data_IF_890594296180
#
_entry.id   IF_890594296180
#
_cell.length_a   1.000
_cell.length_b   1.000
_cell.length_c   1.000
_cell.angle_alpha   90.00
_cell.angle_beta   90.00
_cell.angle_gamma   90.00
#
_symmetry.space_group_name_H-M   'P 1'
#
loop_
_entity.id
_entity.type
_entity.pdbx_description
1 polymer ?
#
# COMPACT_ATOMS: atom_id res chain seq x y z
N UNK A 1 0.94 0.88 -4.74
CA UNK A 1 0.15 1.60 -4.94
C UNK A 1 -0.02 3.13 -4.46
N UNK A 2 -0.48 4.20 -4.41
CA UNK A 2 0.35 5.27 -4.20
C UNK A 2 -0.98 5.68 -2.51
N UNK A 3 -1.96 4.86 -2.14
CA UNK A 3 -2.88 5.43 -1.37
C UNK A 3 -2.63 5.81 0.29
N UNK A 4 -2.93 6.58 0.20
CA UNK A 4 -3.03 6.97 1.68
C UNK A 4 -3.56 6.91 3.02
N UNK A 5 -4.99 6.27 2.43
CA UNK A 5 -6.27 6.17 3.58
C UNK A 5 -5.61 5.77 4.70
N UNK A 6 -4.95 4.69 4.86
CA UNK A 6 -4.59 3.51 6.24
C UNK A 6 -3.37 4.48 6.52
N UNK A 7 -2.77 4.73 5.61
CA UNK A 7 -1.40 5.97 6.17
C UNK A 7 -2.06 7.27 7.49
N UNK A 8 -3.27 7.55 6.55
CA UNK A 8 -4.13 8.66 7.54
C UNK A 8 -4.39 8.11 9.08
N UNK A 9 -5.11 7.07 8.74
CA UNK A 9 -6.08 6.26 9.66
C UNK A 9 -4.48 6.09 11.32
N UNK A 10 -3.57 5.38 10.52
CA UNK A 10 -2.72 4.95 11.59
C UNK A 10 -2.32 5.82 12.39
N UNK A 11 -1.66 7.37 11.86
CA UNK A 11 -1.57 8.73 11.91
C UNK A 11 -2.44 9.15 13.08
N UNK A 12 -3.62 8.85 12.85
CA UNK A 12 -4.57 9.68 13.50
C UNK A 12 -5.17 8.54 14.98
N UNK A 13 -5.34 7.47 14.65
CA UNK A 13 -5.56 6.53 15.98
C UNK A 13 -4.43 5.30 16.08
N UNK A 14 -3.26 4.99 15.22
CA UNK A 14 -3.00 4.11 15.41
C UNK A 14 -1.46 4.02 15.44
N UNK A 15 -0.87 5.24 15.82
CA UNK A 15 0.55 5.34 15.83
C UNK A 15 1.98 4.81 16.50
N UNK A 16 0.66 4.47 17.39
CA UNK A 16 1.72 3.57 18.63
C UNK A 16 2.11 1.78 18.34
N UNK A 17 1.36 1.53 17.37
CA UNK A 17 1.40 0.10 16.61
C UNK A 17 2.34 -0.18 15.98
N UNK A 18 3.10 -1.20 15.62
CA UNK A 18 3.83 -1.61 15.03
C UNK A 18 3.56 -2.03 13.85
N UNK A 19 3.30 -0.59 12.78
CA UNK A 19 2.83 -1.07 11.51
C UNK A 19 3.72 -0.59 10.37
N UNK A 20 3.79 -2.16 9.42
CA UNK A 20 4.64 -2.25 8.13
C UNK A 20 3.38 -1.50 7.29
N UNK A 21 3.81 -0.42 6.25
CA UNK A 21 2.45 -0.12 4.95
C UNK A 21 3.77 0.36 3.85
N UNK A 22 3.44 0.26 2.27
CA UNK A 22 4.14 1.02 1.77
C UNK A 22 3.45 1.57 0.72
N UNK A 23 4.01 3.02 0.04
CA UNK A 23 3.97 3.74 -0.66
C UNK A 23 4.69 3.64 -1.84
N UNK A 24 4.24 3.70 -3.05
CA UNK A 24 4.85 4.18 -4.16
C UNK A 24 5.01 5.82 -4.69
N UNK A 25 5.84 6.08 -4.21
CA UNK A 25 6.27 7.59 -4.55
C UNK A 25 7.79 7.68 -5.16
N UNK A 26 7.77 7.67 -6.53
CA UNK A 26 9.00 8.23 -7.14
C UNK A 26 9.73 9.09 -6.59
N UNK A 27 8.85 10.68 -6.23
CA UNK A 27 9.73 11.51 -5.70
C UNK A 27 10.29 11.24 -4.38
N UNK A 28 9.35 11.03 -3.44
CA UNK A 28 9.42 11.16 -2.31
C UNK A 28 10.75 10.15 -2.33
N UNK A 29 10.56 8.97 -2.77
CA UNK A 29 11.65 7.43 -2.68
C UNK A 29 13.27 8.03 -3.09
N UNK A 30 13.17 8.78 -4.27
CA UNK A 30 14.88 9.76 -4.95
C UNK A 30 15.04 10.64 -3.90
N UNK A 31 14.52 11.44 -3.48
CA UNK A 31 14.60 12.34 -2.45
C UNK A 31 15.25 12.32 -1.43
N UNK A 32 14.55 11.09 -0.57
CA UNK A 32 14.81 10.66 0.59
C UNK A 32 16.20 9.61 0.62
N UNK A 33 16.29 8.90 -0.46
CA UNK A 33 17.35 8.21 -0.79
C UNK A 33 18.90 9.03 -0.78
N UNK A 34 19.00 10.35 -1.18
CA UNK A 34 20.12 11.47 -1.09
C UNK A 34 19.83 11.43 0.89
N UNK A 35 19.18 11.58 1.31
CA UNK A 35 19.39 11.88 2.88
C UNK A 35 20.18 10.95 3.58
N UNK A 36 20.94 11.41 4.96
CA UNK A 36 21.52 10.48 5.75
C UNK A 36 20.05 9.67 6.56
N UNK A 37 20.83 8.18 6.93
CA UNK A 37 20.05 7.50 8.02
C UNK A 37 20.48 7.84 9.24
N UNK A 38 19.44 8.84 10.04
CA UNK A 38 18.97 9.10 10.52
C UNK A 38 18.71 10.29 10.96
N UNK A 39 18.20 11.25 9.51
CA UNK A 39 17.61 12.17 9.36
C UNK A 39 16.02 12.34 9.52
N UNK A 40 15.67 13.28 10.45
CA UNK A 40 14.23 13.47 10.55
C UNK A 40 13.38 14.31 9.19
N UNK A 41 13.00 13.69 8.08
CA UNK A 41 12.55 14.55 7.16
C UNK A 41 10.91 14.64 6.93
N UNK A 42 10.60 15.88 6.22
CA UNK A 42 9.32 15.94 6.48
C UNK A 42 8.73 15.75 4.55
N UNK A 43 7.79 14.71 4.29
CA UNK A 43 7.22 14.79 3.04
C UNK A 43 6.15 14.65 2.77
N UNK A 44 6.05 15.29 1.55
CA UNK A 44 4.66 14.95 1.00
C UNK A 44 4.20 13.43 0.07
N UNK A 45 3.71 12.83 0.49
CA UNK A 45 3.94 11.04 -0.56
C UNK A 45 2.02 10.71 -0.52
N UNK A 46 2.41 10.29 -1.97
CA UNK A 46 1.12 9.53 -2.51
C UNK A 46 0.56 10.56 -3.12
N UNK A 47 -0.88 10.46 -3.97
CA UNK A 47 -1.83 11.20 -4.01
C UNK A 47 -0.87 11.98 -5.76
N UNK A 48 0.33 11.28 -6.37
CA UNK A 48 0.54 12.14 -7.40
C UNK A 48 -0.01 11.63 -9.16
N UNK A 49 -0.05 10.19 -8.54
CA UNK A 49 -0.28 9.74 -9.88
C UNK A 49 -1.88 9.20 -10.27
N UNK A 50 -2.92 9.36 -9.25
CA UNK A 50 -4.31 9.28 -8.96
C UNK A 50 -4.72 9.71 -8.41
N UNK A 51 -4.66 11.39 -8.62
CA UNK A 51 -5.09 12.09 -7.23
C UNK A 51 -6.43 12.32 -7.79
N UNK A 52 -7.61 11.94 -8.45
CA UNK A 52 -8.70 12.23 -8.26
C UNK A 52 -9.46 11.14 -7.19
N UNK A 53 -8.64 9.74 -6.61
CA UNK A 53 -9.08 9.01 -5.61
C UNK A 53 -8.19 9.27 -4.55
N UNK A 54 -7.02 9.63 -4.63
CA UNK A 54 -5.90 9.67 -3.75
C UNK A 54 -5.52 10.88 -3.48
N UNK A 55 -5.56 11.38 -1.79
CA UNK A 55 -5.09 12.75 -1.55
C UNK A 55 -3.71 12.51 -1.26
N UNK A 56 -2.79 13.33 -1.31
CA UNK A 56 -1.51 13.60 -1.04
C UNK A 56 -1.61 13.74 0.71
N UNK A 57 -0.51 13.07 1.29
CA UNK A 57 -0.52 13.20 3.16
C UNK A 57 1.09 13.53 3.37
N UNK A 58 0.95 14.81 3.87
CA UNK A 58 2.03 14.97 4.86
C UNK A 58 2.65 13.93 6.07
N UNK A 59 4.52 13.25 5.50
CA UNK A 59 4.06 12.38 7.03
C UNK A 59 6.19 12.89 7.31
N UNK A 60 6.07 12.89 8.85
CA UNK A 60 6.60 13.19 9.34
C UNK A 60 7.56 12.18 9.77
N UNK A 61 8.84 11.91 9.45
CA UNK A 61 9.35 10.38 10.34
C UNK A 61 11.24 10.59 10.35
N UNK A 62 11.70 9.32 10.90
CA UNK A 62 13.13 9.46 10.83
C UNK A 62 13.82 8.74 9.72
N UNK A 63 14.30 8.90 9.16
CA UNK A 63 15.23 8.07 7.86
C UNK A 63 15.88 6.71 8.52
N UNK A 64 15.15 5.58 8.49
CA UNK A 64 15.82 4.42 9.14
C UNK A 64 16.38 3.19 8.52
N UNK A 65 16.11 3.29 7.14
CA UNK A 65 16.63 2.70 6.41
C UNK A 65 16.59 3.01 4.41
N UNK A 66 18.05 2.97 3.74
CA UNK A 66 17.77 3.09 2.39
C UNK A 66 18.24 1.96 1.99
N UNK A 67 17.86 1.55 0.67
CA UNK A 67 18.23 0.00 -0.06
C UNK A 67 18.18 0.50 -1.49
N UNK A 68 18.55 -0.21 -2.61
CA UNK A 68 18.04 -0.64 -4.23
C UNK A 68 17.40 -1.69 -3.99
N UNK A 69 16.40 -1.94 -4.31
CA UNK A 69 15.71 -3.20 -3.99
C UNK A 69 14.89 -3.68 -5.79
N UNK A 70 14.64 -4.38 -6.21
CA UNK A 70 13.46 -4.99 -7.17
C UNK A 70 12.76 -3.61 -7.56
N UNK A 71 12.20 -3.07 -6.85
CA UNK A 71 11.37 -1.59 -7.03
C UNK A 71 12.09 -0.64 -7.11
N UNK A 72 13.52 -0.32 -7.69
CA UNK A 72 14.49 0.82 -7.06
C UNK A 72 14.60 1.08 -5.90
N UNK A 73 14.97 2.78 -6.33
CA UNK A 73 15.50 3.15 -4.72
C UNK A 73 14.10 3.10 -3.51
N UNK A 74 14.29 2.36 -2.46
CA UNK A 74 13.33 1.90 -1.63
C UNK A 74 13.82 2.60 0.04
N UNK A 75 13.26 3.62 0.53
CA UNK A 75 13.79 3.96 2.15
C UNK A 75 12.43 3.60 2.74
N UNK A 76 12.77 3.71 3.93
CA UNK A 76 11.75 3.55 5.38
C UNK A 76 11.61 4.73 5.97
N UNK A 77 10.76 5.01 6.43
CA UNK A 77 10.67 6.63 7.29
C UNK A 77 9.56 6.03 8.42
N UNK A 78 10.36 6.17 9.58
CA UNK A 78 9.76 5.79 10.61
C UNK A 78 9.40 6.93 11.88
N UNK A 79 8.08 7.03 12.00
CA UNK A 79 7.61 7.83 13.08
C UNK A 79 6.70 7.02 14.02
N UNK A 80 7.03 6.73 15.25
CA UNK A 80 6.19 6.15 16.35
C UNK A 80 6.85 4.54 15.85
N UNK A 81 5.55 3.92 15.74
CA UNK A 81 5.70 2.32 15.39
C UNK A 81 5.19 2.62 13.81
N UNK A 82 4.96 3.58 13.36
CA UNK A 82 4.55 3.68 11.93
C UNK A 82 5.89 3.23 11.45
N UNK A 83 6.36 2.43 10.37
CA UNK A 83 7.39 2.37 9.45
C UNK A 83 6.88 2.08 7.90
N UNK A 84 6.72 3.51 7.58
CA UNK A 84 6.69 3.83 5.83
C UNK A 84 7.46 3.39 5.16
N UNK A 85 6.80 2.52 4.02
CA UNK A 85 8.17 2.25 3.26
C UNK A 85 7.53 2.51 1.58
N UNK A 86 8.63 3.82 0.93
CA UNK A 86 8.43 4.34 0.30
C UNK A 86 9.03 3.82 -0.93
N UNK A 87 8.87 3.30 -2.19
CA UNK A 87 9.40 2.69 -2.89
C UNK A 87 9.40 3.32 -4.35
N UNK A 88 10.32 3.18 -5.62
CA UNK A 88 10.08 4.53 -6.91
C UNK A 88 9.50 3.34 -7.63
N UNK A 89 9.43 2.07 -7.50
CA UNK A 89 8.58 1.16 -8.62
C UNK A 89 7.69 1.19 -7.93
N UNK A 90 6.46 0.28 -8.61
CA UNK A 90 5.53 -0.27 -8.37
C UNK A 90 6.06 -1.88 -7.84
N UNK A 91 5.60 -2.58 -6.61
CA UNK A 91 5.85 -3.95 -6.43
C UNK A 91 4.11 -4.20 -6.14
N UNK A 92 3.85 -5.28 -7.23
CA UNK A 92 2.44 -5.63 -7.63
C UNK A 92 2.27 -6.96 -6.09
N UNK A 93 3.16 -7.14 -5.17
CA UNK A 93 3.53 -8.25 -4.16
C UNK A 93 4.43 -7.82 -3.26
N UNK A 94 3.66 -7.04 -1.47
CA UNK A 94 4.68 -6.86 -0.89
C UNK A 94 4.65 -8.62 -0.17
N UNK A 95 6.19 -8.83 -0.83
CA UNK A 95 6.18 -10.30 -0.08
C UNK A 95 6.37 -10.29 1.66
N UNK A 96 6.36 -11.77 1.82
CA UNK A 96 7.44 -11.67 3.79
C UNK A 96 8.48 -11.40 3.57
N UNK A 97 9.13 -11.95 2.35
CA UNK A 97 10.85 -11.74 1.91
C UNK A 97 10.91 -10.12 1.32
N UNK A 98 10.48 -9.52 0.78
CA UNK A 98 10.33 -8.29 0.70
C UNK A 98 10.87 -7.51 1.99
N UNK A 99 10.04 -7.43 3.35
CA UNK A 99 10.08 -7.00 4.54
C UNK A 99 11.43 -7.41 5.43
N UNK A 100 11.60 -8.77 5.33
CA UNK A 100 13.17 -8.95 5.62
C UNK A 100 14.51 -8.81 5.11
N UNK A 101 14.19 -8.35 3.20
CA UNK A 101 15.40 -8.05 2.77
C UNK A 101 15.73 -6.58 3.23
N UNK A 102 14.33 -6.23 4.02
CA UNK A 102 14.37 -4.58 4.63
C UNK A 102 14.66 -4.45 6.09
N UNK A 103 15.19 -5.59 6.51
CA UNK A 103 15.28 -5.77 7.94
C UNK A 103 14.32 -5.73 9.21
N UNK A 104 12.85 -5.72 8.14
CA UNK A 104 11.70 -5.68 8.92
C UNK A 104 10.94 -7.40 9.21
N UNK A 105 10.92 -7.28 10.61
CA UNK A 105 10.45 -8.69 10.98
C UNK A 105 8.91 -8.60 11.43
N UNK A 106 8.18 -9.41 10.19
CA UNK A 106 6.87 -9.46 10.47
C UNK A 106 6.11 -10.23 11.98
N UNK A 107 7.23 -11.03 12.53
CA UNK A 107 6.29 -11.34 14.20
C UNK A 107 6.28 -10.22 15.00
N UNK A 108 7.34 -8.91 14.95
CA UNK A 108 6.82 -7.95 15.73
C UNK A 108 6.17 -6.83 15.34
N UNK A 109 5.40 -7.30 13.99
CA UNK A 109 4.57 -6.35 13.77
C UNK A 109 3.26 -6.70 14.13
N UNK A 110 2.34 -5.49 14.56
CA UNK A 110 0.89 -5.16 14.94
C UNK A 110 0.06 -5.19 13.86
N UNK A 111 0.39 -4.55 12.75
CA UNK A 111 -0.10 -4.62 11.55
C UNK A 111 0.81 -4.37 10.20
N UNK A 112 0.41 -4.97 9.39
CA UNK A 112 1.49 -5.26 7.98
C UNK A 112 -0.49 -4.96 6.72
N UNK A 113 0.12 -3.80 6.29
CA UNK A 113 -0.87 -3.65 5.18
C UNK A 113 -0.02 -3.75 4.02
N UNK A 114 -1.12 -5.04 2.57
CA UNK A 114 -0.28 -5.28 1.91
C UNK A 114 -1.61 -4.86 0.86
N UNK A 115 -1.33 -4.65 0.14
CA UNK A 115 -1.99 -4.32 -1.23
C UNK A 115 -2.40 -5.12 -2.58
N UNK A 116 -3.05 -5.77 -1.98
CA UNK A 116 -3.17 -7.06 -2.84
C UNK A 116 -4.41 -7.93 -2.37
N UNK A 117 -4.93 -8.62 -3.36
CA UNK A 117 -6.93 -8.83 -2.91
C UNK A 117 -6.12 -10.80 -2.90
N UNK A 118 -5.21 -11.33 -3.57
CA UNK A 118 -5.70 -13.11 -2.90
C UNK A 118 -4.57 -13.83 -2.67
N UNK A 119 -3.44 -12.92 -3.80
CA UNK A 119 -2.55 -14.24 -3.29
C UNK A 119 -1.30 -14.01 -1.96
N UNK A 120 -1.91 -12.90 -1.34
CA UNK A 120 -1.11 -11.99 0.50
C UNK A 120 -1.68 -13.40 1.41
N UNK A 121 -2.91 -14.32 1.36
CA UNK A 121 -3.32 -15.27 2.18
C UNK A 121 -2.38 -16.41 2.13
N UNK A 122 -1.75 -17.06 0.56
CA UNK A 122 -0.88 -17.78 0.83
C UNK A 122 0.15 -18.05 1.08
N UNK A 123 0.73 -16.47 0.88
CA UNK A 123 2.13 -16.20 0.71
C UNK A 123 2.11 -15.74 2.54
N UNK A 124 1.21 -15.04 3.37
CA UNK A 124 1.37 -14.71 4.68
C UNK A 124 0.81 -15.86 5.81
N UNK A 125 0.56 -17.07 5.28
CA UNK A 125 0.01 -18.01 6.06
C UNK A 125 0.67 -18.30 7.39
N UNK A 126 2.12 -18.70 7.23
CA UNK A 126 2.54 -18.33 8.82
C UNK A 126 3.04 -17.28 9.43
N UNK A 127 2.62 -16.04 9.21
CA UNK A 127 2.41 -15.05 9.96
C UNK A 127 1.46 -14.33 10.20
N UNK A 128 0.31 -15.07 9.30
CA UNK A 128 -1.04 -14.18 9.59
C UNK A 128 -1.88 -14.30 10.85
N UNK A 129 -2.75 -13.57 11.65
CA UNK A 129 -2.93 -14.04 12.75
C UNK A 129 -4.98 -13.75 12.74
N UNK A 130 -4.74 -11.98 11.82
CA UNK A 130 -6.07 -11.86 11.50
C UNK A 130 -6.07 -10.89 10.59
N UNK A 131 -6.87 -11.37 9.53
CA UNK A 131 -7.38 -10.50 8.50
C UNK A 131 -8.22 -9.51 8.47
N UNK A 132 -8.06 -8.13 8.18
CA UNK A 132 -8.96 -7.30 7.94
C UNK A 132 -8.96 -6.59 6.16
N UNK A 133 -10.16 -7.04 5.67
CA UNK A 133 -10.38 -6.90 5.07
C UNK A 133 -10.60 -5.01 4.46
N UNK A 134 -9.76 -4.16 4.08
CA UNK A 134 -10.21 -2.76 4.13
C UNK A 134 -10.93 -2.46 2.72
N UNK A 135 -12.03 -1.50 2.62
CA UNK A 135 -12.19 -0.94 1.00
C UNK A 135 -11.83 0.81 1.34
N UNK A 136 -11.05 1.16 0.22
CA UNK A 136 -10.45 2.30 0.14
C UNK A 136 -10.81 2.97 -0.99
N UNK A 137 -10.85 4.31 -1.29
CA UNK A 137 -11.47 4.99 -2.75
C UNK A 137 -9.54 4.54 -3.53
N UNK A 138 -10.00 4.00 -4.82
CA UNK A 138 -8.98 4.03 -5.66
C UNK A 138 -9.59 3.61 -7.32
N UNK A 139 -8.57 3.17 -7.90
CA UNK A 139 -8.87 3.20 -9.38
C UNK A 139 -9.27 1.53 -9.33
N UNK A 140 -9.01 0.80 -8.54
CA UNK A 140 -9.18 -0.80 -8.59
C UNK A 140 -10.21 -0.86 -7.43
N UNK A 141 -11.69 -0.63 -7.88
CA UNK A 141 -12.81 -1.24 -7.26
C UNK A 141 -13.00 -2.72 -7.29
N UNK A 142 -12.96 -3.44 -6.10
CA UNK A 142 -13.38 -4.74 -6.31
C UNK A 142 -15.01 -5.15 -6.12
N UNK A 143 -15.89 -4.06 -6.02
CA UNK A 143 -17.49 -4.12 -5.98
C UNK A 143 -17.63 -3.63 -7.53
N UNK A 144 -18.29 -4.67 -8.49
CA UNK A 144 -18.22 -4.65 -9.95
C UNK A 144 -19.46 -3.82 -10.01
N UNK A 145 -19.99 -3.77 -9.22
CA UNK A 145 -21.56 -3.10 -9.04
C UNK A 145 -21.68 -1.71 -9.02
N UNK A 146 -20.63 -0.86 -8.54
CA UNK A 146 -20.69 0.30 -8.46
C UNK A 146 -19.57 1.06 -9.09
N UNK A 147 -19.14 0.40 -10.40
CA UNK A 147 -18.18 0.99 -11.30
C UNK A 147 -19.28 1.41 -12.41
N UNK A 148 -19.00 2.43 -13.09
CA UNK A 148 -19.87 2.82 -13.91
C UNK A 148 -19.39 2.57 -15.30
N UNK A 149 -20.35 1.38 -15.86
CA UNK A 149 -19.75 1.06 -17.02
C UNK A 149 -20.46 1.61 -18.40
N UNK A 150 -20.11 1.95 -18.96
CA UNK A 150 -20.37 2.97 -20.40
C UNK A 150 -20.42 2.50 -21.72
N UNK A 151 -19.29 1.68 -21.94
CA UNK A 151 -18.85 1.28 -23.35
C UNK A 151 -19.01 -0.43 -23.11
N UNK A 152 -19.47 -1.05 -22.27
CA UNK A 152 -19.75 -2.94 -22.14
C UNK A 152 -21.16 -2.78 -22.68
N UNK A 153 -21.46 -4.02 -24.04
CA UNK A 153 -22.58 -4.49 -24.18
C UNK A 153 -23.54 -5.08 -23.14
N UNK A 154 -24.70 -4.94 -23.21
CA UNK A 154 -25.52 -5.44 -22.00
C UNK A 154 -26.59 -6.58 -22.73
N UNK A 155 -27.09 -7.57 -21.97
CA UNK A 155 -26.79 -7.99 -20.68
C UNK A 155 -25.58 -8.39 -20.46
N UNK A 156 -25.02 -8.60 -19.49
CA UNK A 156 -23.69 -9.21 -18.96
C UNK A 156 -23.85 -9.48 -17.35
N UNK A 157 -23.10 -11.08 -17.34
CA UNK A 157 -23.30 -11.11 -15.92
C UNK A 157 -22.19 -10.39 -14.82
N UNK A 158 -21.90 -10.38 -14.18
CA UNK A 158 -22.90 -10.49 -12.70
C UNK A 158 -24.17 -8.85 -12.98
N UNK A 159 -23.70 -7.84 -13.76
CA UNK A 159 -24.73 -6.81 -13.67
C UNK A 159 -25.76 -7.34 -14.07
N UNK A 160 -25.76 -8.19 -14.82
CA UNK A 160 -27.43 -8.23 -15.43
C UNK A 160 -27.81 -9.55 -15.11
N UNK A 161 -29.32 -9.80 -14.68
CA UNK A 161 -29.88 -10.62 -14.63
C UNK A 161 -30.28 -11.96 -16.04
N UNK A 162 -28.77 -12.97 -16.22
CA UNK A 162 -29.29 -13.31 -17.64
C UNK A 162 -29.78 -14.45 -17.32
N UNK A 163 -31.08 -15.07 -18.03
CA UNK A 163 -32.16 -16.22 -17.85
C UNK A 163 -32.40 -17.06 -18.35
N UNK A 164 -31.28 -17.03 -19.24
CA UNK A 164 -30.54 -18.50 -20.26
C UNK A 164 -29.05 -18.39 -20.77
N UNK A 165 -28.35 -18.98 -20.90
CA UNK A 165 -27.39 -19.02 -21.44
C UNK A 165 -27.92 -20.41 -22.80
N UNK A 166 -27.63 -19.64 -24.07
CA UNK A 166 -27.32 -20.15 -25.23
C UNK A 166 -25.73 -20.11 -25.53
N UNK A 167 -25.24 -20.85 -26.46
CA UNK A 167 -24.40 -21.51 -26.62
C UNK A 167 -24.36 -20.67 -28.45
#
# INVERSE_FOLDING_TARGET
>A
GENTWILKSLLEEGADLTSYLTIRDPVAAKFAYEKNIGDSLTLVVGGKLESQYNRSLTYTGELIHKSLQKVGKTVILKHKGIHLIISELADSLASPGFFKELGLSLWSADIVVVKNLFPFRYRYLLYNRKTVDVITPGTTNVDVFKLNYTTIPRPIYPLDKIQSWRY
#
